data_IF_378590542547
#
_entry.id   IF_378590542547
#
_cell.length_a   1.000
_cell.length_b   1.000
_cell.length_c   1.000
_cell.angle_alpha   90.00
_cell.angle_beta   90.00
_cell.angle_gamma   90.00
#
_symmetry.space_group_name_H-M   'P 1'
#
loop_
_entity.id
_entity.type
_entity.pdbx_description
1 polymer ?
#
# COMPACT_ATOMS: atom_id res chain seq x y z
N UNK A 1 12.28 9.82 -3.65
CA UNK A 1 12.15 8.45 -4.44
C UNK A 1 10.06 9.14 -3.61
N UNK A 2 9.18 8.39 -4.70
CA UNK A 2 7.82 8.83 -3.88
C UNK A 2 7.28 8.02 -3.69
N UNK A 3 5.75 7.49 -3.43
CA UNK A 3 5.31 6.28 -2.49
C UNK A 3 4.84 5.60 -3.58
N UNK A 4 4.38 5.87 -4.62
CA UNK A 4 4.28 5.41 -6.14
C UNK A 4 5.56 4.59 -6.32
N UNK A 5 6.67 5.19 -6.53
CA UNK A 5 7.85 4.94 -6.91
C UNK A 5 7.97 3.04 -6.13
N UNK A 6 8.39 3.00 -4.40
CA UNK A 6 7.87 2.28 -3.35
C UNK A 6 6.91 1.29 -3.80
N UNK A 7 6.00 1.62 -4.00
CA UNK A 7 4.74 0.50 -4.41
C UNK A 7 5.40 -0.11 -5.51
N UNK A 8 5.99 0.06 -6.55
CA UNK A 8 6.51 -0.05 -7.72
C UNK A 8 7.17 -1.23 -7.52
N UNK A 9 8.40 -0.16 -6.71
CA UNK A 9 9.57 -0.96 -6.29
C UNK A 9 9.68 -2.77 -4.91
N UNK A 10 8.10 -2.09 -4.48
CA UNK A 10 7.93 -3.78 -3.34
C UNK A 10 7.03 -4.24 -4.11
N UNK A 11 6.20 -4.40 -4.99
CA UNK A 11 5.79 -5.23 -5.82
C UNK A 11 6.24 -5.99 -6.96
N UNK A 12 7.73 -5.17 -7.15
CA UNK A 12 8.43 -5.86 -8.63
C UNK A 12 9.77 -6.25 -7.73
N UNK A 13 10.22 -6.48 -6.82
CA UNK A 13 10.98 -6.98 -5.92
C UNK A 13 11.36 -8.41 -6.40
N UNK A 14 12.53 -8.66 -6.48
CA UNK A 14 13.16 -9.91 -7.18
C UNK A 14 14.26 -10.12 -5.98
N UNK A 15 14.39 -11.41 -5.86
CA UNK A 15 15.48 -12.65 -5.13
C UNK A 15 15.41 -13.86 -5.60
N UNK A 16 16.37 -14.32 -5.35
CA UNK A 16 17.18 -15.88 -5.18
C UNK A 16 16.55 -16.51 -4.71
N UNK A 17 15.94 -16.30 -3.47
CA UNK A 17 15.34 -16.53 -2.72
C UNK A 17 13.73 -16.53 -3.05
N UNK A 18 13.03 -17.43 -3.10
CA UNK A 18 11.05 -17.69 -3.42
C UNK A 18 10.64 -16.75 -2.57
N UNK A 19 10.44 -17.62 -0.79
CA UNK A 19 10.10 -16.99 -0.13
C UNK A 19 10.15 -15.86 0.36
N UNK A 20 11.35 -15.12 0.23
CA UNK A 20 11.63 -13.50 0.43
C UNK A 20 11.58 -12.95 -0.27
N UNK A 21 10.98 -13.02 -1.76
CA UNK A 21 10.35 -12.70 -3.06
C UNK A 21 8.75 -12.70 -2.55
N UNK A 22 8.21 -13.84 -2.43
CA UNK A 22 6.54 -13.87 -1.92
C UNK A 22 6.38 -12.61 -0.53
N UNK A 23 7.38 -13.11 0.61
CA UNK A 23 6.90 -11.76 1.38
C UNK A 23 6.99 -10.69 0.87
N UNK A 24 8.03 -9.69 1.06
CA UNK A 24 8.43 -8.92 0.25
C UNK A 24 7.28 -8.66 -0.68
N UNK A 25 6.82 -8.83 -2.12
CA UNK A 25 5.91 -8.64 -2.45
C UNK A 25 4.63 -8.65 -1.87
N UNK A 26 4.64 -9.80 -0.85
CA UNK A 26 2.89 -9.61 -0.47
C UNK A 26 3.11 -8.99 1.01
N UNK A 27 3.97 -8.06 1.35
CA UNK A 27 3.68 -7.17 2.46
C UNK A 27 2.06 -5.59 2.36
N UNK A 28 1.46 -5.80 3.40
CA UNK A 28 0.33 -4.85 3.04
C UNK A 28 0.74 -3.40 2.43
N UNK A 29 0.57 -2.35 1.66
CA UNK A 29 0.66 -1.42 1.53
C UNK A 29 -0.48 -0.34 1.55
N UNK A 30 -0.54 0.69 2.46
CA UNK A 30 -1.71 1.61 2.77
C UNK A 30 -1.04 3.28 2.37
N UNK A 31 -2.06 3.70 1.52
CA UNK A 31 -1.59 4.99 1.12
C UNK A 31 -1.95 5.65 1.85
N UNK A 32 -1.58 7.14 2.30
CA UNK A 32 -1.60 8.17 2.74
C UNK A 32 -1.69 9.26 2.07
N UNK A 33 -2.94 9.90 0.84
CA UNK A 33 -2.75 11.28 0.21
C UNK A 33 -3.30 12.10 0.87
N UNK A 34 -2.97 13.40 0.62
CA UNK A 34 -4.12 14.43 0.48
C UNK A 34 -5.14 15.08 -0.43
N UNK A 35 -4.48 14.46 -2.01
CA UNK A 35 -5.51 14.40 -2.74
C UNK A 35 -6.19 12.94 -3.07
N UNK A 36 -7.10 12.71 -2.47
CA UNK A 36 -8.14 11.00 -2.65
C UNK A 36 -8.75 11.18 -3.96
N UNK A 37 -9.60 12.02 -4.46
CA UNK A 37 -10.63 11.85 -5.25
C UNK A 37 -10.44 11.61 -6.56
N UNK A 38 -9.02 11.92 -6.94
CA UNK A 38 -8.78 11.51 -8.15
C UNK A 38 -7.52 10.50 -8.28
N UNK A 39 -6.93 9.99 -7.21
CA UNK A 39 -5.63 9.44 -7.12
C UNK A 39 -5.96 7.79 -7.11
N UNK A 40 -7.27 7.74 -6.18
CA UNK A 40 -7.25 6.00 -5.38
C UNK A 40 -7.68 5.00 -6.41
N UNK A 41 -7.64 5.16 -7.61
CA UNK A 41 -7.32 4.13 -9.22
C UNK A 41 -5.82 4.36 -9.72
N UNK A 42 -4.98 5.12 -9.50
CA UNK A 42 -3.82 5.26 -9.84
C UNK A 42 -2.84 4.47 -8.24
N UNK A 43 -3.42 5.03 -7.44
CA UNK A 43 -3.27 3.89 -6.42
C UNK A 43 -3.07 2.76 -6.64
N UNK A 44 -4.48 2.45 -6.70
CA UNK A 44 -4.45 0.67 -6.87
C UNK A 44 -3.90 0.34 -7.87
N UNK A 45 -3.14 1.08 -9.42
CA UNK A 45 -3.06 0.31 -10.18
C UNK A 45 -1.46 0.16 -10.17
N UNK A 46 -0.95 0.95 -8.86
CA UNK A 46 0.57 1.27 -8.77
C UNK A 46 1.11 0.16 -7.36
N UNK A 47 0.20 -0.32 -6.70
CA UNK A 47 -0.28 -1.77 -6.43
C UNK A 47 -0.09 -1.77 -4.59
N UNK A 48 -1.09 -0.28 -4.46
CA UNK A 48 -1.63 -0.28 -2.99
C UNK A 48 -2.86 -1.01 -2.41
N UNK A 49 -3.09 -1.81 -1.47
CA UNK A 49 -3.84 -2.32 -0.89
C UNK A 49 -5.13 -1.49 -0.47
N UNK A 50 -4.84 -0.14 -0.03
CA UNK A 50 -5.53 0.69 0.23
C UNK A 50 -5.18 1.73 0.48
N UNK A 51 -6.13 2.99 0.70
CA UNK A 51 -5.54 4.85 0.69
C UNK A 51 -6.50 5.22 1.79
N UNK A 52 -5.98 6.23 2.30
CA UNK A 52 -6.70 7.70 3.58
C UNK A 52 -6.20 8.25 3.10
N UNK A 53 -7.27 9.55 2.86
CA UNK A 53 -6.77 11.13 2.71
C UNK A 53 -6.00 11.71 4.49
N UNK A 54 -5.34 12.60 4.10
CA UNK A 54 -4.98 13.19 5.11
C UNK A 54 -6.05 14.41 5.54
N UNK A 55 -6.15 14.83 6.82
CA UNK A 55 -5.45 14.30 8.41
C UNK A 55 -6.11 13.27 8.29
N UNK A 56 -5.43 12.45 8.96
CA UNK A 56 -5.49 10.84 8.79
C UNK A 56 -6.33 10.72 10.35
N UNK A 57 -7.48 9.87 10.36
CA UNK A 57 -7.83 9.84 11.84
C UNK A 57 -7.76 8.16 12.08
N UNK A 58 -7.29 7.81 13.57
CA UNK A 58 -6.61 6.94 13.93
C UNK A 58 -7.94 5.94 13.88
N UNK A 59 -8.90 5.93 14.13
CA UNK A 59 -10.18 4.99 14.20
C UNK A 59 -9.96 4.42 12.38
N UNK A 60 -9.87 5.10 11.53
CA UNK A 60 -9.81 4.71 10.05
C UNK A 60 -8.78 4.04 9.73
N UNK A 61 -7.43 4.07 10.05
CA UNK A 61 -6.11 3.43 10.18
C UNK A 61 -6.95 1.64 10.42
N UNK A 62 -7.11 1.86 11.76
CA UNK A 62 -7.73 0.36 12.23
C UNK A 62 -8.89 -0.18 11.56
N UNK A 63 -9.93 0.43 11.32
CA UNK A 63 -10.92 -0.23 10.36
C UNK A 63 -9.90 -0.54 8.78
N UNK A 64 -9.34 -0.12 8.22
CA UNK A 64 -8.23 -0.52 6.98
C UNK A 64 -7.53 -2.16 8.08
N UNK A 65 -6.61 -1.64 9.04
CA UNK A 65 -6.49 -2.98 9.78
C UNK A 65 -7.04 -4.29 9.85
N UNK A 66 -8.16 -3.80 10.69
CA UNK A 66 -9.35 -5.19 10.96
C UNK A 66 -9.43 -6.09 9.81
N UNK A 67 -9.65 -4.97 8.61
CA UNK A 67 -10.15 -5.85 7.22
C UNK A 67 -9.00 -7.08 6.73
N UNK A 68 -7.68 -6.76 7.34
CA UNK A 68 -6.71 -7.76 6.92
C UNK A 68 -6.56 -8.92 7.63
N UNK A 69 -7.61 -9.16 8.80
CA UNK A 69 -7.98 -10.58 10.06
C UNK A 69 -6.86 -10.16 10.68
N UNK A 70 -6.54 -9.10 10.94
CA UNK A 70 -6.09 -9.12 13.19
C UNK A 70 -7.15 -9.39 13.88
#
# INVERSE_FOLDING_TARGET
>A
MSGYEVARAVRGYTSEDPALQAHVRGVRLLALSSVLDRDAKECEAEGFDAFLSKPIKREKVFQVIEKWGF
#
